data_IF_096166501858
#
_entry.id   IF_096166501858
#
_cell.length_a   1.000
_cell.length_b   1.000
_cell.length_c   1.000
_cell.angle_alpha   90.00
_cell.angle_beta   90.00
_cell.angle_gamma   90.00
#
_symmetry.space_group_name_H-M   'P 1'
#
loop_
_entity.id
_entity.type
_entity.pdbx_description
1 polymer ?
#
# COMPACT_ATOMS: atom_id res chain seq x y z
N UNK A 1 -24.35 1.08 -17.11
CA UNK A 1 -23.41 -0.38 -16.64
C UNK A 1 -22.57 -0.02 -15.59
N UNK A 2 -22.58 -0.82 -14.48
CA UNK A 2 -21.64 -0.77 -13.02
C UNK A 2 -20.55 -0.15 -13.31
N UNK A 3 -19.50 0.66 -13.31
CA UNK A 3 -18.22 0.62 -13.51
C UNK A 3 -17.75 -0.34 -12.59
N UNK A 4 -16.71 -0.88 -13.57
CA UNK A 4 -15.55 -2.22 -13.04
C UNK A 4 -14.57 -0.91 -12.22
N UNK A 5 -14.52 -1.72 -10.65
CA UNK A 5 -13.69 -0.87 -9.77
C UNK A 5 -12.22 -1.58 -9.96
N UNK A 6 -11.05 -1.26 -10.60
CA UNK A 6 -9.73 -0.85 -10.18
C UNK A 6 -9.12 -1.65 -8.98
N UNK A 7 -8.98 -3.18 -8.59
CA UNK A 7 -8.20 -3.38 -7.76
C UNK A 7 -6.33 -3.64 -8.32
N UNK A 8 -6.13 -2.69 -6.97
CA UNK A 8 -4.51 -2.92 -7.18
C UNK A 8 -3.66 -3.02 -5.91
N UNK A 9 -2.50 -2.99 -5.58
CA UNK A 9 -1.43 -2.86 -4.68
C UNK A 9 -0.64 -1.73 -4.59
N UNK A 10 -0.66 -1.26 -3.14
CA UNK A 10 0.20 0.15 -3.03
C UNK A 10 1.20 -0.04 -1.89
N UNK A 11 2.53 -0.48 -2.10
CA UNK A 11 3.58 -1.43 -1.08
C UNK A 11 4.08 0.45 -0.56
N UNK A 12 3.14 0.56 0.33
CA UNK A 12 3.39 1.85 0.90
C UNK A 12 3.19 1.86 2.83
N UNK A 13 3.90 0.67 3.06
CA UNK A 13 4.12 0.72 4.72
C UNK A 13 5.44 1.19 4.98
N UNK A 14 5.59 1.16 6.24
CA UNK A 14 6.74 1.45 6.80
C UNK A 14 7.70 0.11 7.13
N UNK A 15 8.71 -0.04 7.57
CA UNK A 15 9.60 -0.75 7.58
C UNK A 15 10.61 -1.41 6.90
N UNK A 16 10.95 -2.46 6.62
CA UNK A 16 11.50 -3.38 5.53
C UNK A 16 11.40 -3.73 4.35
N UNK A 17 12.01 -2.60 3.38
CA UNK A 17 11.97 -3.21 2.48
C UNK A 17 11.64 -5.15 1.20
N UNK A 18 10.77 -4.89 0.29
CA UNK A 18 10.64 -6.09 -0.18
C UNK A 18 11.70 -6.32 -0.94
N UNK A 19 12.18 -7.32 -1.25
CA UNK A 19 13.45 -7.63 -2.20
C UNK A 19 12.63 -7.57 -3.82
N UNK A 20 14.05 -7.76 -4.29
CA UNK A 20 12.97 -7.48 -5.97
C UNK A 20 12.56 -8.81 -6.13
N UNK A 21 13.08 -10.19 -5.49
CA UNK A 21 12.17 -11.60 -5.50
C UNK A 21 10.86 -11.39 -4.99
N UNK A 22 10.85 -10.88 -3.75
CA UNK A 22 9.64 -11.05 -3.12
C UNK A 22 8.38 -10.34 -3.57
N UNK A 23 8.99 -9.10 -4.31
CA UNK A 23 7.88 -7.67 -4.95
C UNK A 23 7.38 -8.80 -6.44
N UNK A 24 7.96 -9.37 -6.99
CA UNK A 24 7.88 -9.95 -8.22
C UNK A 24 6.77 -11.47 -7.68
N UNK A 25 7.38 -12.31 -6.91
CA UNK A 25 6.10 -12.97 -6.30
C UNK A 25 4.75 -12.45 -6.25
N UNK A 26 4.97 -11.69 -5.65
CA UNK A 26 3.78 -10.98 -4.67
C UNK A 26 2.51 -10.20 -6.05
N UNK A 27 3.44 -9.34 -6.86
CA UNK A 27 3.00 -8.92 -8.14
C UNK A 27 2.45 -10.11 -9.06
N UNK A 28 3.13 -11.00 -9.55
CA UNK A 28 2.76 -12.34 -9.65
C UNK A 28 1.40 -12.89 -9.25
N UNK A 29 1.39 -13.33 -8.43
CA UNK A 29 0.43 -13.47 -7.22
C UNK A 29 -0.89 -12.80 -7.26
N UNK A 30 -0.96 -11.44 -7.59
CA UNK A 30 -2.30 -10.51 -7.58
C UNK A 30 -2.54 -10.43 -8.91
N UNK A 31 -1.96 -10.45 -9.83
CA UNK A 31 -2.14 -10.61 -11.45
C UNK A 31 -2.98 -11.84 -11.29
N UNK A 32 -2.40 -13.07 -10.73
CA UNK A 32 -3.60 -14.34 -10.91
C UNK A 32 -4.62 -14.43 -10.33
N UNK A 33 -4.83 -13.33 -9.54
CA UNK A 33 -5.79 -13.15 -8.54
C UNK A 33 -7.10 -12.30 -9.05
N UNK A 34 -6.40 -11.58 -10.46
CA UNK A 34 -6.78 -10.15 -11.03
C UNK A 34 -7.50 -9.06 -10.24
N UNK A 35 -5.65 -8.54 -9.62
CA UNK A 35 -5.27 -7.23 -9.89
C UNK A 35 -5.20 -6.76 -10.74
N UNK A 36 -5.42 -5.43 -11.16
CA UNK A 36 -5.18 -4.43 -12.03
C UNK A 36 -3.62 -3.72 -12.19
N UNK A 37 -3.60 -3.52 -10.75
CA UNK A 37 -2.25 -2.31 -10.83
C UNK A 37 -1.40 -2.81 -9.79
N UNK A 38 -0.15 -2.07 -9.48
CA UNK A 38 0.64 -2.09 -8.53
C UNK A 38 1.54 -0.71 -8.41
N UNK A 39 1.75 0.09 -7.20
CA UNK A 39 2.34 1.02 -7.05
C UNK A 39 3.03 0.61 -5.96
N UNK A 40 4.92 1.09 -6.65
CA UNK A 40 5.98 0.99 -5.97
C UNK A 40 5.87 2.60 -4.99
N UNK A 41 5.97 2.49 -3.90
CA UNK A 41 5.83 3.99 -2.50
C UNK A 41 6.40 3.84 -0.99
N UNK A 42 7.37 2.79 -1.13
CA UNK A 42 7.57 2.05 0.67
C UNK A 42 7.45 3.49 1.03
N UNK A 43 7.30 3.18 2.61
CA UNK A 43 7.97 4.24 3.17
C UNK A 43 9.47 4.70 3.69
N UNK A 44 10.41 3.34 3.63
CA UNK A 44 11.42 3.26 4.12
C UNK A 44 12.53 3.65 2.49
N UNK A 45 11.97 3.68 1.44
CA UNK A 45 12.69 4.15 0.32
C UNK A 45 13.03 5.71 0.10
N UNK A 46 14.53 5.93 0.80
CA UNK A 46 15.06 7.39 1.20
C UNK A 46 14.51 8.28 -0.18
N UNK A 47 15.16 7.71 -1.58
CA UNK A 47 14.88 8.32 -2.96
C UNK A 47 13.43 8.72 -3.20
N UNK A 48 12.45 8.32 -2.41
CA UNK A 48 11.48 8.18 -2.75
C UNK A 48 10.25 9.24 -1.70
N UNK A 49 11.08 9.40 -0.33
CA UNK A 49 10.72 9.38 0.88
C UNK A 49 11.67 10.97 1.11
N UNK A 50 12.43 10.65 2.40
CA UNK A 50 13.49 11.79 2.76
C UNK A 50 14.65 12.35 1.89
N UNK A 51 14.94 11.68 1.18
CA UNK A 51 15.90 12.09 -0.14
C UNK A 51 15.67 12.36 -1.28
N UNK A 52 14.58 12.43 -1.22
CA UNK A 52 13.65 12.73 -2.63
C UNK A 52 14.37 13.84 -3.50
N UNK A 53 15.17 14.81 -2.73
CA UNK A 53 16.02 15.67 -3.75
C UNK A 53 17.41 15.32 -4.31
N UNK A 54 17.57 14.12 -3.94
CA UNK A 54 18.55 13.35 -4.03
C UNK A 54 18.12 13.03 -6.01
N UNK A 55 19.14 13.05 -6.60
CA UNK A 55 19.37 11.83 -8.15
C UNK A 55 19.20 10.97 -7.97
N UNK A 56 18.58 9.86 -8.89
CA UNK A 56 18.83 8.11 -8.89
C UNK A 56 19.48 7.99 -9.56
N UNK A 57 20.32 7.20 -9.02
CA UNK A 57 22.11 6.94 -9.81
C UNK A 57 21.35 5.47 -10.84
N UNK A 58 22.53 5.00 -11.74
CA UNK A 58 21.93 3.59 -12.36
C UNK A 58 21.28 2.59 -11.89
N UNK A 59 21.67 1.71 -10.47
CA UNK A 59 21.50 0.90 -10.07
C UNK A 59 20.17 0.66 -9.52
N UNK A 60 19.66 2.27 -9.38
CA UNK A 60 18.42 2.31 -8.58
C UNK A 60 17.48 2.72 -9.88
N UNK A 61 17.71 2.85 -11.06
CA UNK A 61 17.56 2.99 -12.46
C UNK A 61 17.01 1.67 -12.77
N UNK A 62 18.17 0.91 -12.84
CA UNK A 62 17.95 -0.46 -13.12
C UNK A 62 16.76 -1.30 -12.76
N UNK A 63 16.81 -0.78 -11.01
CA UNK A 63 15.19 -1.90 -10.23
C UNK A 63 14.68 -1.21 -10.92
N UNK A 64 14.03 0.23 -10.94
CA UNK A 64 13.20 0.43 -11.66
C UNK A 64 12.34 -0.02 -12.77
N UNK A 65 13.42 0.24 -13.84
CA UNK A 65 13.32 -0.78 -14.94
C UNK A 65 12.74 -2.00 -14.86
N UNK A 66 13.57 -3.03 -14.41
CA UNK A 66 13.15 -4.36 -13.78
C UNK A 66 12.14 -4.46 -13.12
N UNK A 67 11.48 -3.43 -12.48
CA UNK A 67 9.86 -3.29 -11.40
C UNK A 67 8.80 -3.06 -12.41
N UNK A 68 9.44 -2.50 -13.20
CA UNK A 68 8.15 -2.15 -14.45
C UNK A 68 7.79 -3.29 -15.51
N UNK A 69 8.85 -3.73 -16.10
CA UNK A 69 9.37 -4.51 -16.92
C UNK A 69 8.49 -6.09 -16.28
N UNK A 70 8.31 -6.22 -14.27
CA UNK A 70 7.69 -6.98 -13.64
C UNK A 70 6.35 -7.05 -14.39
N UNK A 71 5.96 -5.70 -13.91
CA UNK A 71 4.19 -5.03 -14.39
C UNK A 71 3.91 -5.41 -15.42
N UNK A 72 4.52 -5.52 -16.51
CA UNK A 72 4.10 -5.70 -17.90
C UNK A 72 4.16 -6.85 -18.29
N UNK A 73 4.58 -7.65 -17.60
CA UNK A 73 4.51 -9.24 -18.12
C UNK A 73 4.17 -9.92 -17.21
N UNK A 74 3.27 -9.06 -16.28
CA UNK A 74 2.02 -9.95 -15.43
C UNK A 74 1.11 -9.47 -15.66
N UNK A 75 1.02 -8.31 -16.87
CA UNK A 75 -0.68 -7.69 -17.33
C UNK A 75 -0.92 -6.72 -15.97
N UNK A 76 -0.02 -5.88 -14.76
CA UNK A 76 -0.41 -5.22 -14.58
C UNK A 76 0.05 -3.86 -14.67
N UNK A 77 -0.80 -2.26 -14.55
CA UNK A 77 -0.80 -1.17 -14.71
C UNK A 77 0.39 -0.92 -13.72
N UNK A 78 1.88 -0.30 -14.06
CA UNK A 78 2.66 0.06 -13.52
C UNK A 78 2.69 1.45 -12.93
N UNK A 79 2.61 1.41 -11.44
CA UNK A 79 2.52 2.74 -10.97
C UNK A 79 3.61 3.15 -9.84
N UNK A 80 4.10 4.30 -9.25
CA UNK A 80 5.08 5.10 -8.81
C UNK A 80 4.58 6.27 -8.09
N UNK A 81 4.60 6.13 -6.55
CA UNK A 81 4.57 7.54 -5.91
C UNK A 81 5.88 7.82 -5.39
N UNK A 82 5.60 9.07 -5.32
CA UNK A 82 6.82 10.23 -4.15
C UNK A 82 5.90 10.78 -2.91
N UNK A 83 6.77 9.97 -1.46
CA UNK A 83 5.81 10.85 -0.57
C UNK A 83 7.09 12.24 0.01
N UNK A 84 7.27 13.04 -0.48
CA UNK A 84 8.16 13.66 -0.90
C UNK A 84 7.73 14.73 0.93
N UNK A 85 8.83 14.76 1.83
CA UNK A 85 8.81 15.03 3.38
C UNK A 85 9.05 16.78 2.96
N UNK A 86 8.75 17.41 3.63
CA UNK A 86 8.52 19.04 3.42
C UNK A 86 8.70 19.74 2.27
N UNK A 87 8.19 18.73 1.35
CA UNK A 87 8.13 19.27 -0.34
C UNK A 87 7.17 20.84 -0.42
N UNK A 88 6.09 20.45 0.69
CA UNK A 88 4.87 21.58 0.80
C UNK A 88 5.48 22.90 1.22
N UNK A 89 7.03 23.33 2.33
CA UNK A 89 7.07 24.22 2.61
C UNK A 89 8.01 24.80 2.19
N UNK A 90 8.49 23.86 1.08
CA UNK A 90 10.10 24.49 0.17
C UNK A 90 9.66 24.17 -1.29
N UNK A 91 8.36 24.03 -1.86
CA UNK A 91 8.33 23.63 -3.36
C UNK A 91 8.47 24.89 -4.16
N UNK A 92 8.67 26.22 -3.67
CA UNK A 92 8.80 27.69 -4.85
C UNK A 92 10.08 27.56 -4.45
N UNK A 93 10.83 27.31 -3.56
CA UNK A 93 12.53 26.89 -3.97
C UNK A 93 12.66 25.64 -5.15
N UNK A 94 11.99 24.83 -4.77
CA UNK A 94 12.90 23.24 -5.43
C UNK A 94 11.71 22.52 -6.21
N UNK A 95 10.93 23.30 -6.72
CA UNK A 95 9.90 23.30 -7.86
C UNK A 95 10.78 22.30 -9.03
N UNK A 96 11.81 22.99 -9.54
CA UNK A 96 12.45 22.18 -10.52
C UNK A 96 12.87 21.45 -10.12
N UNK A 97 13.41 20.89 -8.79
CA UNK A 97 14.30 19.43 -8.16
C UNK A 97 12.99 18.88 -8.32
N UNK A 98 12.08 18.68 -7.96
CA UNK A 98 11.47 17.68 -7.59
C UNK A 98 10.52 17.62 -8.31
N UNK A 99 10.09 18.70 -10.16
CA UNK A 99 9.62 18.25 -11.46
C UNK A 99 10.18 17.12 -11.83
N UNK A 100 11.57 17.37 -11.74
CA UNK A 100 12.70 16.64 -12.62
C UNK A 100 12.84 14.90 -11.99
N UNK A 101 12.83 14.95 -10.93
CA UNK A 101 12.97 13.83 -9.85
C UNK A 101 11.56 13.09 -10.07
N UNK A 102 10.42 13.70 -10.46
CA UNK A 102 9.33 12.79 -10.40
C UNK A 102 9.14 12.42 -11.94
N UNK A 103 9.45 13.39 -12.74
CA UNK A 103 9.26 12.89 -13.98
C UNK A 103 10.83 11.76 -14.35
N UNK A 104 11.63 11.77 -14.16
CA UNK A 104 12.27 10.43 -13.91
C UNK A 104 12.24 9.11 -13.52
N UNK A 105 11.73 9.74 -12.13
CA UNK A 105 10.83 8.20 -11.70
C UNK A 105 9.61 7.78 -12.54
N UNK A 106 9.15 8.57 -13.03
CA UNK A 106 7.97 7.72 -14.24
C UNK A 106 8.59 7.11 -15.62
N UNK A 107 9.55 7.98 -15.50
CA UNK A 107 10.23 7.40 -17.07
C UNK A 107 11.08 6.12 -17.01
N UNK A 108 11.69 5.73 -15.65
CA UNK A 108 12.26 4.85 -15.12
C UNK A 108 11.99 3.53 -15.34
N UNK A 109 10.64 3.47 -14.94
CA UNK A 109 9.99 2.22 -14.97
C UNK A 109 8.93 2.43 -15.52
N UNK A 110 8.30 3.72 -16.29
CA UNK A 110 7.54 3.66 -17.68
C UNK A 110 6.77 3.64 -17.04
N UNK A 111 5.58 4.32 -16.15
CA UNK A 111 4.77 4.09 -14.71
C UNK A 111 3.63 5.14 -15.79
N UNK A 112 2.68 3.85 -15.83
CA UNK A 112 1.24 4.57 -16.02
C UNK A 112 0.39 4.77 -15.35
N UNK A 113 0.35 4.92 -14.09
CA UNK A 113 -0.17 5.49 -12.80
C UNK A 113 0.93 5.92 -12.45
N UNK A 114 0.86 7.67 -12.20
CA UNK A 114 1.96 8.54 -11.32
C UNK A 114 1.09 9.22 -10.38
N UNK A 115 1.91 9.01 -9.01
CA UNK A 115 1.61 9.26 -7.81
C UNK A 115 2.16 10.36 -6.82
N UNK A 116 1.15 11.29 -6.43
CA UNK A 116 2.03 12.08 -5.10
C UNK A 116 1.26 11.98 -3.49
N UNK A 117 2.06 11.56 -2.93
CA UNK A 117 1.35 11.20 -1.30
C UNK A 117 1.90 12.40 -0.91
N UNK A 118 1.15 13.01 -0.27
CA UNK A 118 1.19 14.13 1.17
C UNK A 118 0.90 13.55 2.38
N UNK A 119 0.82 11.97 2.90
CA UNK A 119 0.04 11.52 3.60
C UNK A 119 1.51 11.72 4.65
N UNK A 120 1.18 11.52 6.24
CA UNK A 120 2.56 11.15 7.45
C UNK A 120 3.34 12.68 7.40
N UNK A 121 2.30 13.62 6.91
CA UNK A 121 3.31 14.94 7.15
C UNK A 121 2.36 16.03 7.87
N UNK A 122 3.33 16.79 8.61
CA UNK A 122 2.19 18.00 9.54
C UNK A 122 2.50 18.98 9.04
N UNK A 123 1.12 19.53 9.52
CA UNK A 123 0.64 20.80 8.84
C UNK A 123 1.67 21.92 8.97
N UNK A 124 2.19 22.36 7.85
CA UNK A 124 2.86 23.44 7.72
C UNK A 124 2.63 25.22 7.58
N UNK A 125 1.63 24.91 7.19
CA UNK A 125 0.61 26.14 6.95
C UNK A 125 -0.95 26.07 6.62
N UNK A 126 -1.47 27.24 7.11
CA UNK A 126 -3.19 27.32 6.92
C UNK A 126 -3.49 27.18 5.45
N UNK A 127 -3.09 26.87 4.47
CA UNK A 127 -2.49 27.38 3.18
C UNK A 127 -2.00 25.69 2.45
N UNK A 128 -1.72 24.96 3.29
CA UNK A 128 -1.60 23.55 2.92
C UNK A 128 -2.10 23.26 1.66
N UNK A 129 -3.65 22.92 1.57
CA UNK A 129 -4.20 22.31 0.66
C UNK A 129 -3.91 23.39 -0.83
N UNK A 130 -3.87 24.58 -0.74
CA UNK A 130 -3.42 25.58 -1.92
C UNK A 130 -1.88 25.52 -2.61
N UNK A 131 -1.00 24.79 -1.46
CA UNK A 131 -0.25 24.54 -1.72
C UNK A 131 0.40 23.10 -2.68
N UNK A 132 -0.25 22.43 -2.51
CA UNK A 132 -0.87 20.76 -2.09
C UNK A 132 -1.58 21.32 -3.76
N UNK A 133 -2.31 21.81 -4.19
CA UNK A 133 -3.16 22.16 -5.33
C UNK A 133 -2.06 22.96 -6.38
N UNK A 134 -1.19 23.56 -6.27
CA UNK A 134 -0.41 24.34 -7.21
C UNK A 134 0.79 23.29 -7.63
N UNK A 135 1.49 22.05 -6.60
CA UNK A 135 2.37 21.11 -6.86
C UNK A 135 1.43 19.74 -7.68
N UNK A 136 -0.08 19.60 -7.32
CA UNK A 136 -0.82 18.70 -8.89
C UNK A 136 -1.03 19.47 -9.98
N UNK A 137 -0.90 20.79 -10.11
CA UNK A 137 -1.34 21.37 -11.50
C UNK A 137 0.09 21.14 -11.87
N UNK A 138 0.90 21.95 -11.46
CA UNK A 138 2.17 21.46 -12.17
C UNK A 138 2.69 20.43 -12.70
N UNK A 139 2.62 19.38 -11.98
CA UNK A 139 3.15 17.64 -12.15
C UNK A 139 1.94 17.44 -13.27
N UNK A 140 0.72 17.68 -12.87
CA UNK A 140 -0.02 17.19 -14.23
C UNK A 140 -0.09 18.02 -15.77
N UNK A 141 0.62 19.45 -16.15
CA UNK A 141 1.10 19.81 -16.94
C UNK A 141 2.23 18.96 -17.83
N UNK A 142 3.20 18.48 -16.61
CA UNK A 142 4.50 17.77 -17.37
C UNK A 142 4.44 16.33 -17.49
N UNK A 143 3.21 15.67 -17.12
CA UNK A 143 2.96 14.16 -17.14
C UNK A 143 3.12 13.71 -18.83
N UNK A 144 4.01 12.82 -18.73
CA UNK A 144 4.57 11.93 -20.36
C UNK A 144 2.66 11.18 -20.62
N UNK A 145 2.88 11.76 -21.94
CA UNK A 145 1.23 11.29 -22.70
C UNK A 145 0.97 9.55 -22.41
N UNK A 146 1.85 8.88 -22.04
CA UNK A 146 1.49 7.48 -21.54
C UNK A 146 0.89 7.36 -20.13
N UNK A 147 1.48 8.21 -19.47
CA UNK A 147 0.47 8.14 -17.88
C UNK A 147 -1.17 8.22 -17.88
N UNK A 148 -1.34 7.34 -17.66
CA UNK A 148 -3.46 7.34 -18.19
C UNK A 148 -3.94 8.00 -16.68
N UNK A 149 -3.06 8.19 -15.23
CA UNK A 149 -3.76 8.70 -14.03
C UNK A 149 -2.27 9.68 -13.27
N UNK A 150 -2.94 10.34 -12.54
CA UNK A 150 -2.65 10.98 -11.83
C UNK A 150 -3.19 10.51 -10.45
N UNK A 151 -2.54 10.32 -9.30
CA UNK A 151 -3.13 9.88 -7.75
C UNK A 151 -2.68 10.25 -6.79
N UNK A 152 -3.35 11.24 -5.88
CA UNK A 152 -2.48 11.75 -4.61
C UNK A 152 -3.64 11.27 -3.34
N UNK A 153 -2.66 11.32 -2.62
CA UNK A 153 -2.98 10.79 -1.03
C UNK A 153 -2.45 12.19 -0.36
N UNK A 154 -3.89 12.84 -0.11
CA UNK A 154 -3.61 13.91 0.75
C UNK A 154 -3.74 14.15 2.05
N UNK A 155 -2.36 14.89 3.07
CA UNK A 155 -2.33 14.62 4.23
C UNK A 155 -3.57 14.11 5.13
N UNK A 156 -5.05 14.78 4.69
CA UNK A 156 -5.90 14.10 5.43
C UNK A 156 -6.85 13.75 4.93
N UNK A 157 -6.65 12.19 4.79
CA UNK A 157 -6.91 10.99 3.80
C UNK A 157 -7.97 10.24 4.65
N UNK A 158 -8.90 10.65 5.72
CA UNK A 158 -9.87 9.86 6.54
C UNK A 158 -10.48 10.90 6.97
N UNK A 159 -11.30 10.48 8.14
CA UNK A 159 -12.59 11.35 8.94
C UNK A 159 -11.90 10.76 10.35
N UNK A 160 -11.02 10.15 10.06
CA UNK A 160 -9.92 9.95 11.67
C UNK A 160 -9.48 10.94 12.28
N UNK A 161 -9.70 11.13 13.92
CA UNK A 161 -9.24 12.51 14.74
C UNK A 161 -8.24 12.39 14.54
N UNK A 162 -7.37 11.23 14.72
CA UNK A 162 -5.82 10.82 14.65
C UNK A 162 -5.17 11.77 13.54
N UNK A 163 -5.72 11.86 12.26
CA UNK A 163 -4.96 12.88 11.85
C UNK A 163 -4.73 13.77 12.27
N UNK A 164 -5.91 14.91 12.35
CA UNK A 164 -5.62 15.79 13.52
C UNK A 164 -4.79 16.13 14.33
N UNK A 165 -4.87 14.93 15.19
CA UNK A 165 -3.54 14.87 16.75
C UNK A 165 -2.52 14.84 16.26
N UNK A 166 -2.09 13.87 14.93
CA UNK A 166 -0.90 13.69 14.61
C UNK A 166 -0.24 14.95 13.62
N UNK A 167 -0.90 15.17 12.87
CA UNK A 167 -0.72 16.42 11.82
C UNK A 167 -0.52 18.28 12.12
N UNK A 168 -2.09 18.33 13.42
CA UNK A 168 -2.67 19.08 13.53
C UNK A 168 -3.58 19.51 13.03
N UNK A 169 -4.55 20.77 13.82
CA UNK A 169 -6.28 20.58 12.77
C UNK A 169 -6.35 21.00 11.26
N UNK A 170 -7.26 20.45 10.87
CA UNK A 170 -7.40 20.35 9.04
C UNK A 170 -7.98 22.09 8.83
N UNK A 171 -7.36 22.50 7.94
CA UNK A 171 -7.84 23.91 7.78
C UNK A 171 -9.10 23.40 7.38
N UNK A 172 -10.09 24.58 7.49
CA UNK A 172 -10.98 24.44 7.15
C UNK A 172 -12.21 24.03 5.90
N UNK A 173 -11.14 25.32 4.78
CA UNK A 173 -11.20 25.08 3.35
C UNK A 173 -10.49 24.12 3.15
N UNK A 174 -9.51 23.04 3.71
CA UNK A 174 -8.48 22.23 3.08
C UNK A 174 -9.00 21.04 1.89
N UNK A 175 -9.76 20.65 1.49
CA UNK A 175 -10.41 19.66 0.66
C UNK A 175 -11.03 20.92 -0.56
N UNK A 176 -11.70 21.41 -0.13
CA UNK A 176 -11.95 22.78 -1.72
C UNK A 176 -10.64 23.31 -1.96
N UNK A 177 -9.88 23.93 -1.49
CA UNK A 177 -8.52 24.55 -1.71
C UNK A 177 -7.75 23.51 -2.59
N UNK A 178 -7.35 22.37 -1.69
CA UNK A 178 -6.67 20.93 -2.46
C UNK A 178 -7.22 20.95 -4.32
N UNK A 179 -8.62 20.80 -4.07
CA UNK A 179 -9.06 20.23 -5.55
C UNK A 179 -10.36 21.21 -6.48
N UNK A 180 -9.57 22.76 -6.09
CA UNK A 180 -9.99 24.28 -6.85
C UNK A 180 -9.30 23.78 -8.25
N UNK A 181 -10.01 23.90 -9.09
CA UNK A 181 -9.70 23.61 -10.37
C UNK A 181 -8.42 22.61 -10.92
N UNK A 182 -8.78 21.20 -10.19
CA UNK A 182 -8.21 20.38 -10.71
C UNK A 182 -8.79 19.37 -11.63
N UNK A 183 -8.11 18.38 -12.82
CA UNK A 183 -8.94 17.92 -13.60
C UNK A 183 -9.40 16.57 -12.99
N UNK A 184 -10.48 16.32 -13.91
CA UNK A 184 -11.57 15.41 -13.01
C UNK A 184 -10.84 13.97 -13.16
N UNK A 185 -9.83 13.62 -14.15
CA UNK A 185 -8.66 12.75 -14.25
C UNK A 185 -7.99 12.55 -12.54
N UNK A 186 -7.87 13.49 -12.02
CA UNK A 186 -7.32 13.30 -10.45
C UNK A 186 -8.17 12.53 -9.46
N UNK A 187 -7.21 11.67 -9.17
CA UNK A 187 -8.26 11.27 -7.91
C UNK A 187 -7.58 11.03 -6.50
N UNK A 188 -7.83 10.53 -5.55
CA UNK A 188 -7.58 11.24 -3.82
C UNK A 188 -7.46 9.63 -3.63
N UNK A 189 -7.03 9.17 -2.59
CA UNK A 189 -6.05 8.13 -1.80
C UNK A 189 -7.47 8.91 -0.91
N UNK A 190 -8.27 7.72 -0.08
CA UNK A 190 -9.23 7.61 0.95
C UNK A 190 -8.87 6.55 1.81
N UNK A 191 -8.74 6.31 2.94
CA UNK A 191 -8.39 5.08 3.69
C UNK A 191 -9.70 4.49 4.68
N UNK A 192 -10.66 5.41 4.44
CA UNK A 192 -12.13 5.12 5.29
C UNK A 192 -12.68 6.31 6.18
N UNK A 193 -13.45 5.83 7.04
CA UNK A 193 -13.23 6.60 8.31
C UNK A 193 -12.62 6.27 9.75
N UNK A 194 -11.68 5.35 9.06
CA UNK A 194 -10.29 5.34 10.37
C UNK A 194 -9.30 4.87 9.42
N UNK A 195 -7.83 5.09 9.41
CA UNK A 195 -6.94 5.21 9.21
C UNK A 195 -6.80 3.66 8.74
N UNK A 196 -6.99 2.57 10.09
CA UNK A 196 -7.25 1.06 9.65
C UNK A 196 -8.74 1.30 10.19
N UNK A 197 -9.48 1.14 8.91
CA UNK A 197 -11.06 0.54 8.89
C UNK A 197 -11.08 -0.66 8.78
N UNK A 198 -11.92 -0.94 9.83
CA UNK A 198 -12.39 -2.23 9.70
C UNK A 198 -13.39 -2.87 8.66
N UNK A 199 -14.37 -1.75 8.09
CA UNK A 199 -15.42 -2.07 7.58
C UNK A 199 -15.43 -0.73 6.45
N UNK A 200 -15.83 -1.11 5.14
CA UNK A 200 -16.77 0.06 4.27
C UNK A 200 -18.15 0.63 4.38
N UNK A 201 -18.83 1.78 4.25
CA UNK A 201 -20.07 1.68 4.07
C UNK A 201 -20.12 2.17 3.08
N UNK A 202 -21.16 2.70 2.21
CA UNK A 202 -21.47 2.95 0.27
C UNK A 202 -21.50 4.48 1.18
N UNK A 203 -22.47 4.55 1.77
CA UNK A 203 -22.59 6.12 2.69
C UNK A 203 -21.43 6.88 2.86
N UNK A 204 -20.56 6.50 3.77
CA UNK A 204 -19.12 6.66 4.71
C UNK A 204 -18.42 7.59 3.29
N UNK A 205 -18.13 6.65 2.11
CA UNK A 205 -17.40 6.31 0.62
C UNK A 205 -18.01 7.73 0.17
N UNK A 206 -19.38 7.92 -0.25
CA UNK A 206 -20.31 9.14 -1.18
C UNK A 206 -20.27 10.27 -0.29
N UNK A 207 -19.67 10.46 1.17
CA UNK A 207 -19.34 11.52 2.22
C UNK A 207 -18.19 12.20 1.69
N UNK A 208 -17.00 11.18 1.44
CA UNK A 208 -15.66 11.48 0.69
C UNK A 208 -15.76 11.38 -0.42
N UNK A 209 -16.31 11.17 -1.27
CA UNK A 209 -16.40 12.24 -2.39
C UNK A 209 -16.98 13.01 -2.53
N UNK A 210 -17.74 13.80 -1.73
CA UNK A 210 -18.35 14.70 -1.59
C UNK A 210 -17.61 15.65 -1.10
N UNK A 211 -16.70 15.38 -0.21
CA UNK A 211 -16.16 16.39 0.41
C UNK A 211 -14.49 16.83 -0.87
N UNK A 212 -14.65 15.62 -1.71
CA UNK A 212 -13.38 15.95 -2.39
C UNK A 212 -13.80 16.44 -4.00
N UNK A 213 -15.30 16.55 -3.97
CA UNK A 213 -16.03 16.69 -5.26
C UNK A 213 -15.57 15.81 -6.41
N UNK A 214 -15.25 14.88 -6.26
CA UNK A 214 -15.01 13.61 -7.55
C UNK A 214 -14.53 12.07 -6.78
N UNK A 215 -14.71 11.01 -7.81
CA UNK A 215 -14.16 9.93 -7.28
C UNK A 215 -12.79 9.31 -6.74
N UNK A 216 -13.30 8.74 -5.58
CA UNK A 216 -11.86 8.69 -4.61
C UNK A 216 -11.34 7.00 -5.42
N UNK A 217 -10.44 6.60 -4.48
CA UNK A 217 -9.58 5.54 -4.17
C UNK A 217 -9.54 5.15 -2.97
N UNK A 218 -9.78 3.93 -2.53
CA UNK A 218 -9.54 3.51 -1.52
C UNK A 218 -7.82 3.28 -1.03
N UNK A 219 -7.43 3.49 -0.16
CA UNK A 219 -6.37 2.75 0.44
C UNK A 219 -6.98 1.93 1.62
N UNK A 220 -6.72 1.24 1.76
CA UNK A 220 -6.91 0.12 2.57
C UNK A 220 -6.24 -0.53 3.26
N UNK A 221 -5.80 -0.39 4.36
CA UNK A 221 -4.63 -0.58 5.54
C UNK A 221 -5.26 -1.63 6.03
N UNK A 222 -5.50 -3.04 5.25
CA UNK A 222 -5.73 -4.61 5.66
C UNK A 222 -5.10 -5.23 4.39
N UNK A 223 -4.06 -5.65 4.38
CA UNK A 223 -3.60 -6.76 6.42
C UNK A 223 -2.07 -5.47 6.55
N UNK A 224 -1.56 -4.68 5.80
CA UNK A 224 -1.22 -4.04 6.42
C UNK A 224 -0.36 -3.90 8.45
N UNK A 225 1.31 -4.52 8.72
CA UNK A 225 0.94 -4.82 10.07
C UNK A 225 2.57 -3.60 10.26
N UNK A 226 2.95 -2.59 10.17
CA UNK A 226 3.95 -1.88 9.87
C UNK A 226 3.90 -0.92 11.54
N UNK A 227 2.89 -1.09 12.31
CA UNK A 227 2.66 -0.30 13.50
C UNK A 227 3.37 -0.99 14.39
N UNK A 228 3.86 -0.31 15.78
CA UNK A 228 4.43 -1.06 16.75
C UNK A 228 3.80 -2.21 17.74
N UNK A 229 2.23 -2.17 17.87
CA UNK A 229 1.54 -3.33 18.04
C UNK A 229 0.95 -4.43 16.83
N UNK A 230 0.97 -3.44 15.31
CA UNK A 230 0.39 -4.82 14.55
C UNK A 230 1.56 -5.64 14.12
N UNK A 231 2.94 -5.16 14.33
CA UNK A 231 3.86 -6.09 13.64
C UNK A 231 3.92 -7.30 14.74
N UNK A 232 3.23 -7.72 16.03
CA UNK A 232 3.00 -8.41 16.70
C UNK A 232 2.06 -9.19 15.86
N UNK A 233 1.69 -8.98 14.87
CA UNK A 233 0.44 -10.15 13.96
C UNK A 233 0.24 -10.70 12.74
N UNK A 234 0.62 -11.53 12.27
CA UNK A 234 0.23 -11.83 10.90
C UNK A 234 -1.39 -12.15 10.33
N UNK A 235 -2.09 -10.79 9.51
CA UNK A 235 -3.17 -10.56 9.33
C UNK A 235 -3.35 -11.44 7.83
N UNK A 236 -3.90 -12.42 8.00
CA UNK A 236 -3.73 -13.59 6.88
C UNK A 236 -5.25 -14.05 6.85
N UNK A 237 -5.91 -13.81 7.52
CA UNK A 237 -7.71 -14.16 7.11
C UNK A 237 -8.09 -13.34 6.18
N UNK A 238 -8.95 -13.55 5.33
CA UNK A 238 -10.10 -12.76 4.28
C UNK A 238 -10.73 -11.90 4.63
N UNK A 239 -10.68 -10.81 3.84
CA UNK A 239 -10.59 -9.51 3.99
C UNK A 239 -12.57 -9.55 3.84
N UNK A 240 -13.03 -8.55 4.85
CA UNK A 240 -14.21 -8.70 5.84
C UNK A 240 -15.07 -7.19 5.26
N UNK A 241 -16.29 -6.86 5.38
CA UNK A 241 -16.56 -5.79 5.16
C UNK A 241 -16.33 -4.94 4.03
N UNK A 242 -15.94 -5.41 2.86
CA UNK A 242 -15.58 -4.91 1.35
C UNK A 242 -16.82 -5.49 0.85
N UNK A 243 -17.89 -5.32 0.57
CA UNK A 243 -19.50 -6.15 0.10
C UNK A 243 -19.79 -4.69 -0.51
N UNK A 244 -20.36 -5.30 -1.78
CA UNK A 244 -21.16 -3.85 -2.35
C UNK A 244 -20.69 -2.55 -2.43
N UNK A 245 -19.26 -2.27 -2.33
CA UNK A 245 -18.27 -0.93 -2.88
C UNK A 245 -18.27 -0.75 -3.91
N UNK A 246 -18.84 0.92 -4.28
CA UNK A 246 -18.68 1.31 -5.89
C UNK A 246 -17.98 2.50 -5.49
N UNK A 247 -16.84 2.19 -5.99
CA UNK A 247 -15.61 3.63 -6.56
C UNK A 247 -14.90 2.91 -7.19
N UNK A 248 -14.04 3.69 -7.19
CA UNK A 248 -12.92 4.30 -8.52
C UNK A 248 -12.07 3.13 -8.54
N UNK A 249 -11.17 3.04 -7.73
CA UNK A 249 -10.22 1.89 -7.46
C UNK A 249 -9.77 1.33 -5.77
N UNK A 250 -9.47 0.76 -5.57
CA UNK A 250 -9.58 -0.17 -3.95
C UNK A 250 -8.01 -0.48 -4.39
N UNK A 251 -6.98 0.37 -3.78
CA UNK A 251 -5.74 -0.33 -3.50
C UNK A 251 -5.18 -0.81 -2.08
N UNK A 252 -4.61 -2.12 -2.04
CA UNK A 252 -4.76 -2.79 -0.81
C UNK A 252 -3.34 -2.20 -0.05
N UNK A 253 -2.70 -1.80 0.94
CA UNK A 253 -1.45 -1.63 1.61
C UNK A 253 -1.00 -2.92 2.26
N UNK A 254 -0.57 -3.80 2.04
CA UNK A 254 -0.35 -5.64 2.32
C UNK A 254 1.81 -5.30 3.74
N UNK A 255 1.17 -6.05 3.84
CA UNK A 255 2.07 -6.33 5.44
C UNK A 255 3.45 -5.94 4.90
N UNK A 256 4.47 -6.04 6.08
CA UNK A 256 5.57 -5.93 5.62
C UNK A 256 6.37 -7.43 5.24
N UNK A 257 5.59 -8.19 5.60
CA UNK A 257 6.04 -9.96 4.51
C UNK A 257 5.04 -10.11 3.75
N UNK A 258 5.79 -9.96 2.47
CA UNK A 258 4.93 -10.05 1.46
C UNK A 258 4.29 -11.56 1.13
N UNK A 259 4.95 -12.84 1.13
CA UNK A 259 4.48 -13.91 1.01
C UNK A 259 2.96 -14.13 1.73
N UNK A 260 3.12 -13.80 3.75
CA UNK A 260 1.83 -13.76 4.12
C UNK A 260 0.56 -13.15 3.47
N UNK A 261 1.20 -11.77 2.85
CA UNK A 261 0.26 -10.90 2.23
C UNK A 261 -0.37 -11.86 1.43
N UNK A 262 0.29 -12.43 0.92
CA UNK A 262 -0.83 -12.69 -0.85
C UNK A 262 -2.46 -13.65 0.14
N UNK A 263 -1.91 -14.04 1.12
CA UNK A 263 -3.33 -15.01 1.82
C UNK A 263 -4.38 -14.22 1.80
N UNK A 264 -4.69 -13.02 2.23
CA UNK A 264 -5.94 -12.27 2.23
C UNK A 264 -5.80 -11.73 0.57
N UNK A 265 -5.21 -11.21 0.36
CA UNK A 265 -5.13 -10.14 -1.07
C UNK A 265 -6.09 -11.13 -2.31
N UNK A 266 -5.49 -12.42 -2.42
CA UNK A 266 -6.52 -13.30 -3.15
C UNK A 266 -8.26 -13.14 -2.60
N UNK A 267 -8.38 -12.97 -1.90
CA UNK A 267 -9.80 -12.65 -1.63
C UNK A 267 -10.91 -11.68 -2.09
N UNK A 268 -9.94 -10.43 -1.67
CA UNK A 268 -10.50 -9.40 -2.79
C UNK A 268 -11.31 -8.82 -3.84
N UNK A 269 -10.70 -9.75 -4.95
CA UNK A 269 -10.85 -9.95 -6.27
C UNK A 269 -12.34 -11.04 -6.13
N UNK A 270 -12.05 -11.69 -5.46
CA UNK A 270 -13.66 -12.74 -5.19
C UNK A 270 -14.81 -12.03 -4.60
N UNK A 271 -14.74 -10.89 -3.62
CA UNK A 271 -15.54 -10.65 -2.86
C UNK A 271 -16.01 -9.55 -3.62
N UNK A 272 -14.97 -8.77 -4.81
CA UNK A 272 -15.72 -7.49 -5.91
C UNK A 272 -16.44 -8.42 -6.85
N UNK A 273 -16.29 -9.97 -7.41
CA UNK A 273 -17.07 -10.42 -8.49
C UNK A 273 -18.18 -11.60 -7.72
N UNK A 274 -18.12 -11.26 -6.51
CA UNK A 274 -19.22 -11.92 -5.64
C UNK A 274 -19.64 -11.72 -4.16
N UNK A 275 -20.46 -10.17 -4.64
CA UNK A 275 -20.43 -9.88 -3.07
C UNK A 275 -20.88 -10.62 -2.05
N UNK A 276 -22.32 -12.20 -2.54
CA UNK A 276 -22.83 -13.11 -1.89
C UNK A 276 -21.59 -13.97 -1.12
N UNK A 277 -20.32 -14.36 -1.89
CA UNK A 277 -19.66 -14.91 -1.32
C UNK A 277 -19.19 -15.32 0.21
N UNK A 278 -19.64 -16.66 0.82
CA UNK A 278 -19.32 -16.91 2.18
C UNK A 278 -18.05 -16.64 3.01
N UNK A 279 -18.11 -16.29 3.46
CA UNK A 279 -16.25 -16.43 4.60
C UNK A 279 -15.89 -17.65 4.43
N UNK A 280 -16.62 -18.90 4.51
CA UNK A 280 -15.73 -20.04 4.28
C UNK A 280 -15.04 -20.44 3.15
N UNK A 281 -16.01 -19.93 1.94
CA UNK A 281 -15.13 -20.25 1.17
C UNK A 281 -13.91 -19.53 0.65
N UNK A 282 -14.06 -17.96 1.00
CA UNK A 282 -12.73 -17.48 1.14
C UNK A 282 -11.42 -17.84 2.09
N UNK A 283 -11.80 -18.61 3.23
CA UNK A 283 -10.98 -19.62 4.23
C UNK A 283 -10.23 -20.34 3.44
N UNK A 284 -11.16 -21.14 3.00
CA UNK A 284 -10.96 -22.29 2.41
C UNK A 284 -9.41 -21.77 0.76
N UNK A 285 -10.03 -20.64 0.24
CA UNK A 285 -9.20 -20.43 -0.79
C UNK A 285 -7.65 -19.94 -0.02
N UNK A 286 -7.90 -18.78 0.74
CA UNK A 286 -6.62 -18.78 1.29
C UNK A 286 -5.45 -19.93 1.58
N UNK A 287 -6.48 -20.96 2.52
CA UNK A 287 -5.45 -22.16 3.39
C UNK A 287 -5.18 -22.60 2.23
N UNK A 288 -5.92 -22.60 1.12
CA UNK A 288 -5.20 -23.77 -0.18
C UNK A 288 -4.21 -22.96 -1.18
N UNK A 289 -3.95 -21.48 -0.78
CA UNK A 289 -2.74 -20.20 -1.06
C UNK A 289 -1.88 -20.92 -0.14
N UNK A 290 -2.02 -20.71 0.81
CA UNK A 290 -1.10 -21.17 1.82
C UNK A 290 -0.43 -22.42 2.01
N UNK A 291 -0.97 -23.48 1.26
CA UNK A 291 -0.65 -24.81 0.86
C UNK A 291 0.33 -24.73 -0.89
N UNK A 292 0.24 -24.03 -1.71
CA UNK A 292 0.67 -23.91 -2.82
C UNK A 292 1.83 -22.87 -1.89
N UNK A 293 2.05 -21.72 -0.96
CA UNK A 293 2.96 -21.69 -0.88
C UNK A 293 4.19 -22.15 0.11
N UNK A 294 3.80 -22.92 1.56
CA UNK A 294 4.44 -23.44 1.92
C UNK A 294 4.61 -24.97 1.59
N UNK A 295 4.15 -25.28 0.59
CA UNK A 295 3.76 -26.71 0.70
C UNK A 295 3.03 -27.62 1.39
N UNK A 296 2.80 -29.29 1.20
CA UNK A 296 1.22 -29.97 1.75
C UNK A 296 2.10 -30.92 3.14
N UNK A 297 3.14 -30.74 3.10
CA UNK A 297 3.87 -31.74 3.94
C UNK A 297 3.20 -31.93 5.45
N UNK A 298 3.31 -32.61 6.49
CA UNK A 298 2.41 -32.26 7.99
C UNK A 298 3.49 -30.89 8.80
N UNK A 299 4.29 -30.85 8.37
CA UNK A 299 5.53 -29.59 8.65
C UNK A 299 5.08 -28.37 8.06
N UNK A 300 4.91 -28.21 6.61
CA UNK A 300 4.22 -27.13 5.82
C UNK A 300 2.73 -26.91 6.72
N UNK A 301 1.83 -27.91 7.35
CA UNK A 301 0.81 -28.15 7.61
C UNK A 301 0.45 -27.10 9.37
N UNK A 302 1.92 -27.36 10.10
CA UNK A 302 1.81 -26.95 10.92
C UNK A 302 2.67 -25.38 11.01
N UNK A 303 3.30 -25.02 9.78
CA UNK A 303 3.41 -23.99 9.73
C UNK A 303 2.63 -23.10 9.29
N UNK A 304 0.99 -22.98 8.48
CA UNK A 304 0.14 -22.55 8.41
C UNK A 304 -0.41 -21.94 9.43
N UNK A 305 -0.49 -23.58 10.03
CA UNK A 305 -1.88 -23.41 11.68
C UNK A 305 -0.57 -22.31 12.52
N UNK A 306 0.63 -22.17 12.28
CA UNK A 306 0.80 -21.27 13.69
C UNK A 306 0.28 -19.71 12.97
N UNK A 307 0.93 -19.39 11.46
CA UNK A 307 0.66 -18.25 10.26
C UNK A 307 -0.84 -17.72 11.16
N UNK A 308 -2.08 -19.00 10.65
CA UNK A 308 -3.22 -18.34 11.40
C UNK A 308 -3.37 -18.42 12.91
N UNK A 309 -2.54 -18.71 13.71
CA UNK A 309 -2.43 -18.41 14.93
C UNK A 309 -2.38 -17.00 15.38
N UNK A 310 -0.97 -16.87 14.63
CA UNK A 310 -0.65 -15.32 14.76
C UNK A 310 -1.43 -14.23 14.31
N UNK A 311 -2.68 -14.33 13.52
CA UNK A 311 -3.29 -13.34 13.03
C UNK A 311 -4.43 -12.82 14.36
N UNK A 312 -4.70 -13.95 15.65
CA UNK A 312 -4.97 -13.51 16.87
C UNK A 312 -4.17 -13.37 18.16
N UNK A 313 -3.00 -13.77 17.89
CA UNK A 313 -1.75 -14.34 19.26
C UNK A 313 -0.93 -13.34 18.60
N UNK A 314 -0.27 -12.61 19.93
CA UNK A 314 1.01 -11.92 19.56
C UNK A 314 2.34 -12.96 19.35
N UNK A 315 2.76 -12.50 18.63
CA UNK A 315 4.16 -13.01 18.57
C UNK A 315 4.97 -13.23 20.07
N UNK A 316 4.85 -12.03 20.77
CA UNK A 316 5.75 -11.86 21.88
C UNK A 316 4.68 -12.84 22.97
N UNK A 317 3.47 -13.32 23.04
CA UNK A 317 3.15 -14.44 23.44
C UNK A 317 3.27 -15.76 23.08
N UNK A 318 3.96 -15.95 22.32
CA UNK A 318 3.96 -17.64 21.61
C UNK A 318 5.69 -17.67 22.17
N UNK A 319 5.87 -18.99 23.10
CA UNK A 319 6.88 -19.60 24.14
C UNK A 319 8.09 -19.61 23.32
N UNK A 320 9.39 -19.11 24.16
CA UNK A 320 10.98 -19.06 22.94
C UNK A 320 11.03 -20.79 22.49
N UNK A 321 10.56 -21.96 22.84
CA UNK A 321 10.79 -23.31 22.59
C UNK A 321 10.20 -23.48 21.61
N UNK A 322 8.76 -23.01 21.63
CA UNK A 322 7.77 -22.99 19.91
C UNK A 322 8.30 -22.32 19.11
N UNK A 323 9.02 -21.11 19.42
CA UNK A 323 9.43 -20.02 18.12
C UNK A 323 10.54 -20.79 17.64
N UNK A 324 11.69 -21.04 18.32
CA UNK A 324 12.98 -22.08 17.78
C UNK A 324 12.21 -23.35 17.02
N UNK A 325 11.11 -24.07 17.96
CA UNK A 325 10.56 -25.46 16.77
C UNK A 325 10.11 -24.56 15.13
N UNK A 326 9.82 -23.64 15.37
CA UNK A 326 8.67 -23.17 14.07
C UNK A 326 9.49 -22.66 13.06
N UNK A 327 10.78 -22.60 13.67
CA UNK A 327 11.90 -21.09 12.93
C UNK A 327 12.80 -23.06 12.40
N UNK A 328 12.97 -24.02 13.22
CA UNK A 328 13.64 -25.05 12.27
C UNK A 328 12.77 -25.91 11.61
N UNK A 329 11.63 -25.79 11.38
CA UNK A 329 10.50 -26.41 10.64
C UNK A 329 10.19 -25.28 9.45
N UNK A 330 10.68 -24.40 9.13
CA UNK A 330 10.74 -23.01 8.54
C UNK A 330 12.32 -23.55 7.04
N UNK A 331 13.12 -23.73 8.09
CA UNK A 331 14.73 -24.18 7.38
C UNK A 331 14.19 -25.44 6.64
N UNK A 332 13.87 -26.52 7.40
CA UNK A 332 13.64 -27.92 6.52
C UNK A 332 12.73 -27.67 6.00
N UNK A 333 11.51 -26.82 5.76
CA UNK A 333 10.70 -26.28 4.40
C UNK A 333 11.28 -26.02 3.39
N UNK A 334 12.05 -25.21 3.51
CA UNK A 334 13.04 -23.92 2.57
C UNK A 334 12.40 -23.44 1.60
N UNK A 335 11.03 -23.33 1.87
CA UNK A 335 10.34 -22.46 0.47
C UNK A 335 10.13 -20.72 0.71
N UNK A 336 10.67 -20.04 -0.16
CA UNK A 336 10.58 -18.82 0.03
C UNK A 336 9.52 -18.17 1.46
N UNK A 337 8.45 -18.57 1.36
CA UNK A 337 7.37 -18.54 2.58
C UNK A 337 7.58 -18.71 3.81
N UNK A 338 8.47 -20.11 3.62
CA UNK A 338 8.87 -20.59 5.07
C UNK A 338 9.76 -19.82 5.71
N UNK A 339 10.43 -19.51 4.72
CA UNK A 339 12.08 -18.73 5.36
C UNK A 339 11.72 -17.42 5.79
N UNK A 340 11.15 -16.67 5.10
CA UNK A 340 10.30 -15.15 5.17
C UNK A 340 9.45 -15.31 6.86
N UNK A 341 8.52 -16.49 6.57
CA UNK A 341 7.93 -16.91 7.93
C UNK A 341 9.28 -16.66 9.18
N UNK A 342 10.16 -17.59 9.31
CA UNK A 342 11.49 -17.95 9.87
C UNK A 342 12.05 -16.71 10.29
N UNK A 343 12.16 -15.33 9.47
CA UNK A 343 12.35 -14.22 10.11
C UNK A 343 11.71 -13.51 10.57
N UNK A 344 10.40 -13.55 10.57
CA UNK A 344 9.69 -12.94 11.29
C UNK A 344 9.41 -13.68 12.63
N UNK A 345 9.51 -15.12 12.75
CA UNK A 345 9.54 -15.60 14.43
C UNK A 345 10.83 -15.59 14.89
N UNK A 346 12.07 -14.90 14.02
CA UNK A 346 13.23 -14.53 14.96
C UNK A 346 13.57 -12.74 15.06
N UNK A 347 11.80 -11.79 14.77
CA UNK A 347 12.24 -11.02 15.09
C UNK A 347 12.58 -9.64 14.27
N UNK A 348 13.20 -9.99 12.92
CA UNK A 348 13.40 -9.26 11.78
C UNK A 348 12.53 -8.08 11.20
N UNK A 349 11.20 -8.44 11.69
CA UNK A 349 9.88 -7.21 11.39
C UNK A 349 9.68 -5.97 12.78
N UNK A 350 10.53 -6.64 13.70
CA UNK A 350 9.92 -5.96 14.64
C UNK A 350 10.35 -4.34 14.47
N UNK A 351 8.76 -3.15 15.03
CA UNK A 351 8.87 -1.87 14.80
C UNK A 351 10.08 -1.20 15.17
N UNK A 352 10.47 -0.47 13.96
CA UNK A 352 11.86 0.60 14.43
C UNK A 352 10.93 1.68 14.47
N UNK A 353 11.07 2.69 15.49
CA UNK A 353 10.48 3.89 15.48
C UNK A 353 11.36 4.72 14.83
N UNK A 354 12.45 4.87 14.05
CA UNK A 354 13.40 5.20 13.59
C UNK A 354 13.02 5.13 11.90
N UNK A 355 11.57 3.90 11.71
CA UNK A 355 11.04 3.89 10.24
C UNK A 355 9.97 5.03 10.45
N UNK A 356 9.96 5.92 11.28
CA UNK A 356 8.76 6.81 10.82
C UNK A 356 9.13 8.10 10.86
N UNK A 357 10.64 8.74 11.14
CA UNK A 357 11.38 9.74 10.97
C UNK A 357 12.15 9.57 9.75
N UNK A 358 12.75 8.81 9.52
CA UNK A 358 13.60 7.94 7.85
C UNK A 358 13.30 8.49 6.72
#
# INVERSE_FOLDING_TARGET
MKRHTLLGIVEGFYGRLYTEAKRHDLLKNAAQAGYDFYIYSPKNDPLLRMKWEQDIDEEYRDFLFRYGEDCRKSHIECGIAISPVGLTSCYKEKKEVFLNKFSELIKACRAEIAAIFFDDVKLDSLTMGQVQNNIIRDVSSLLPEYVKELWICPTYYSFDPILEKLFGKMPENYFKELTLGIDSKVRFFWTGDKVLSKDYTQKSLENACASLGRDIIIWDNYPVNDGKKLCEHLYVEPFQGRRNLEVYAHAVNPMVQAYPSILPLITLPVIYKNSGVSYRVLKKAAKKKALTLFGESRESQQLIQALFYLNKHSLSDMASQKKQQLCFLCNKNGSPAALEFAEYLQGKFAFDSACLTS
#
